data_IF_662522226158
#
_entry.id   IF_662522226158
#
_cell.length_a   1.000
_cell.length_b   1.000
_cell.length_c   1.000
_cell.angle_alpha   90.00
_cell.angle_beta   90.00
_cell.angle_gamma   90.00
#
_symmetry.space_group_name_H-M   'P 1'
#
loop_
_entity.id
_entity.type
_entity.pdbx_description
1 polymer ?
#
# COMPACT_ATOMS: atom_id res chain seq x y z
N UNK A 1 -4.06 -3.67 30.16
CA UNK A 1 -3.27 -5.41 29.10
C UNK A 1 -2.33 -5.15 29.16
N UNK A 2 -1.44 -6.50 29.75
CA UNK A 2 0.25 -6.46 29.98
C UNK A 2 0.95 -6.30 28.66
N UNK A 3 1.94 -5.13 28.46
CA UNK A 3 3.06 -5.26 27.15
C UNK A 3 3.79 -6.14 27.42
N UNK A 4 3.76 -7.34 26.65
CA UNK A 4 4.75 -8.13 26.54
C UNK A 4 5.31 -7.39 25.47
N UNK A 5 6.74 -7.48 25.96
CA UNK A 5 8.06 -6.96 24.98
C UNK A 5 8.73 -8.45 24.51
N UNK A 6 8.81 -8.67 23.87
CA UNK A 6 10.18 -9.41 23.27
C UNK A 6 10.59 -9.60 22.18
N UNK A 7 11.94 -10.21 22.12
CA UNK A 7 12.82 -10.00 21.24
C UNK A 7 12.94 -11.04 20.69
N UNK A 8 13.13 -11.30 19.62
CA UNK A 8 12.96 -12.72 18.87
C UNK A 8 14.54 -12.44 17.95
N UNK A 9 15.73 -13.68 18.18
CA UNK A 9 17.19 -13.30 17.27
C UNK A 9 16.77 -13.85 16.25
N UNK A 10 17.17 -12.89 15.00
CA UNK A 10 17.37 -13.47 13.51
C UNK A 10 19.06 -13.53 13.21
N UNK A 11 18.83 -14.69 13.13
CA UNK A 11 20.51 -14.74 12.38
C UNK A 11 20.38 -14.87 11.04
N UNK A 12 21.48 -14.10 10.28
CA UNK A 12 22.02 -14.12 9.07
C UNK A 12 21.47 -13.24 8.09
N UNK A 13 20.76 -13.24 7.55
CA UNK A 13 19.59 -11.68 6.71
C UNK A 13 18.27 -11.35 7.02
N UNK A 14 18.00 -10.06 6.96
CA UNK A 14 17.12 -9.33 7.60
C UNK A 14 15.85 -9.10 6.48
N UNK A 15 15.32 -10.11 5.85
CA UNK A 15 14.68 -10.18 4.36
C UNK A 15 13.14 -10.31 5.34
N UNK A 16 12.12 -10.27 4.46
CA UNK A 16 10.75 -10.89 4.93
C UNK A 16 10.18 -12.25 5.06
N UNK A 17 10.83 -13.08 4.46
CA UNK A 17 10.60 -14.04 4.48
C UNK A 17 11.58 -14.88 6.12
N UNK A 18 12.92 -14.05 6.60
CA UNK A 18 13.60 -14.38 7.37
C UNK A 18 12.49 -13.82 8.84
N UNK A 19 11.91 -12.94 8.22
CA UNK A 19 11.34 -12.66 10.13
C UNK A 19 10.03 -13.27 9.90
N UNK A 20 9.29 -13.62 8.77
CA UNK A 20 8.00 -14.42 8.90
C UNK A 20 8.43 -15.90 9.23
N UNK A 21 9.78 -16.51 9.18
CA UNK A 21 10.02 -18.02 9.75
C UNK A 21 10.51 -17.66 11.29
N UNK A 22 10.83 -16.24 11.56
CA UNK A 22 11.28 -16.10 12.96
C UNK A 22 9.67 -15.99 13.92
N UNK A 23 8.99 -15.62 13.08
CA UNK A 23 7.85 -14.49 14.06
C UNK A 23 6.71 -15.61 13.85
N UNK A 24 6.29 -16.45 13.14
CA UNK A 24 5.23 -17.39 12.95
C UNK A 24 5.53 -18.61 13.88
N UNK A 25 6.28 -19.73 14.21
CA UNK A 25 6.73 -19.97 15.32
C UNK A 25 6.49 -19.23 16.97
N UNK A 26 6.64 -18.53 16.92
CA UNK A 26 6.23 -17.31 18.17
C UNK A 26 5.61 -17.28 18.48
N UNK A 27 3.89 -16.54 17.05
CA UNK A 27 2.98 -16.28 17.33
C UNK A 27 2.27 -17.20 18.07
N UNK A 28 2.44 -18.70 17.06
CA UNK A 28 2.00 -19.80 17.54
C UNK A 28 1.91 -20.54 18.98
N UNK A 29 3.51 -19.92 19.50
CA UNK A 29 3.72 -20.72 20.76
C UNK A 29 2.84 -19.56 21.42
N UNK A 30 2.66 -18.18 21.45
CA UNK A 30 2.16 -17.21 22.66
C UNK A 30 0.50 -17.27 21.94
N UNK A 31 0.10 -18.37 21.24
CA UNK A 31 -1.60 -17.99 20.98
C UNK A 31 -1.72 -16.63 20.30
N UNK A 32 -1.06 -15.81 19.38
CA UNK A 32 -0.97 -14.60 18.99
C UNK A 32 -2.54 -14.64 17.80
N UNK A 33 -3.26 -13.82 18.13
CA UNK A 33 -4.36 -13.48 17.29
C UNK A 33 -4.12 -12.99 16.04
N UNK A 34 -3.17 -13.49 14.53
CA UNK A 34 -2.97 -13.11 13.79
C UNK A 34 -4.02 -12.40 12.80
N UNK A 35 -5.24 -12.88 13.09
CA UNK A 35 -6.24 -11.93 12.09
C UNK A 35 -6.58 -10.73 12.61
N UNK A 36 -6.04 -9.94 14.13
CA UNK A 36 -5.66 -9.01 14.89
C UNK A 36 -4.29 -8.56 14.70
N UNK A 37 -3.19 -8.97 13.96
CA UNK A 37 -2.18 -8.24 13.72
C UNK A 37 -2.22 -6.92 12.22
N UNK A 38 -2.58 -6.20 13.23
CA UNK A 38 -2.80 -4.86 12.67
C UNK A 38 -1.15 -4.14 12.15
N UNK A 39 -0.54 -4.04 12.13
CA UNK A 39 0.81 -3.81 11.54
C UNK A 39 1.88 -4.44 11.99
N UNK A 40 3.01 -4.57 11.34
CA UNK A 40 4.40 -4.67 11.27
C UNK A 40 5.32 -3.86 11.01
N UNK A 41 6.22 -2.93 11.83
CA UNK A 41 7.29 -1.79 11.65
C UNK A 41 8.26 -2.31 11.60
N UNK A 42 8.90 -2.39 10.21
CA UNK A 42 10.63 -2.74 10.39
C UNK A 42 10.79 -1.26 9.90
N UNK A 43 11.99 -1.05 10.95
CA UNK A 43 12.99 0.20 10.78
C UNK A 43 12.87 0.37 9.09
N UNK A 44 13.71 1.00 7.98
CA UNK A 44 13.99 0.72 7.00
C UNK A 44 14.67 0.02 5.84
N UNK A 45 13.63 -1.52 6.66
CA UNK A 45 14.14 -2.68 5.95
C UNK A 45 14.25 -2.93 4.85
N UNK A 46 14.99 -3.54 3.83
CA UNK A 46 14.57 -3.96 2.63
C UNK A 46 13.88 -4.39 2.14
N UNK A 47 12.60 -5.15 3.05
CA UNK A 47 11.19 -5.10 2.29
C UNK A 47 10.17 -4.47 2.39
N UNK A 48 11.09 -3.18 2.99
CA UNK A 48 9.94 -1.87 2.31
C UNK A 48 10.74 -0.80 1.40
N UNK A 49 12.26 -0.99 1.39
CA UNK A 49 13.04 -0.26 0.35
C UNK A 49 13.51 -0.58 -0.66
N UNK A 50 13.15 -2.09 -0.77
CA UNK A 50 13.87 -3.05 -1.93
C UNK A 50 13.76 -2.67 -3.35
N UNK A 51 14.90 -2.11 -3.76
CA UNK A 51 14.90 -2.03 -5.50
C UNK A 51 13.77 -3.03 -6.20
N UNK A 52 14.22 -4.43 -5.57
CA UNK A 52 13.43 -5.65 -6.40
C UNK A 52 12.27 -6.01 -5.62
N UNK A 53 12.01 -6.12 -4.37
CA UNK A 53 11.13 -6.65 -3.20
C UNK A 53 10.33 -5.87 -2.21
N UNK A 54 10.56 -4.46 -2.69
CA UNK A 54 9.93 -3.61 -1.59
C UNK A 54 8.40 -2.68 -2.01
N UNK A 55 7.82 -2.13 -0.82
CA UNK A 55 6.49 -1.75 -1.07
C UNK A 55 6.86 -0.84 -2.35
N UNK A 56 7.87 -0.18 -2.02
CA UNK A 56 8.08 1.19 -3.85
C UNK A 56 8.00 0.42 -4.79
N UNK A 57 8.79 -0.63 -5.11
CA UNK A 57 9.22 -1.67 -6.27
C UNK A 57 8.04 -1.71 -6.53
N UNK A 58 6.97 -2.39 -5.76
CA UNK A 58 5.52 -3.16 -5.81
C UNK A 58 4.45 -1.53 -6.52
N UNK A 59 4.40 -0.89 -5.76
CA UNK A 59 3.64 -0.23 -6.62
C UNK A 59 4.42 0.76 -8.37
N UNK A 60 5.49 1.03 -8.13
CA UNK A 60 6.28 0.96 -9.67
C UNK A 60 5.83 0.12 -10.58
N UNK A 61 5.80 -1.74 -9.95
CA UNK A 61 5.38 -2.20 -10.93
C UNK A 61 4.37 -2.25 -11.73
N UNK A 62 3.12 -1.88 -10.91
CA UNK A 62 1.59 -1.54 -11.20
C UNK A 62 1.57 -0.52 -12.28
N UNK A 63 2.23 -0.13 -11.85
CA UNK A 63 2.25 0.89 -13.28
C UNK A 63 2.56 1.12 -14.09
N UNK A 64 3.16 0.11 -14.56
CA UNK A 64 4.70 -0.37 -15.68
C UNK A 64 3.40 -1.36 -16.01
N UNK A 65 2.67 -2.31 -15.59
CA UNK A 65 1.87 -3.08 -15.76
C UNK A 65 0.62 -2.75 -16.30
N UNK A 66 0.29 -1.64 -16.05
CA UNK A 66 -0.82 -1.05 -16.83
C UNK A 66 -0.46 -0.04 -17.82
N UNK A 67 0.49 0.35 -17.86
CA UNK A 67 1.13 0.81 -18.88
C UNK A 67 1.52 -0.41 -20.37
N UNK A 68 1.79 -1.27 -19.67
CA UNK A 68 2.16 -2.29 -20.83
C UNK A 68 0.82 -3.46 -21.10
N UNK A 69 -0.24 -3.11 -20.34
CA UNK A 69 -1.34 -3.91 -20.21
C UNK A 69 -1.92 -4.46 -21.77
N UNK A 70 -2.04 -3.98 -22.62
CA UNK A 70 -2.93 -4.20 -24.09
C UNK A 70 -1.51 -5.01 -24.25
N UNK A 71 -0.04 -4.87 -24.28
CA UNK A 71 0.42 -5.66 -24.36
C UNK A 71 0.88 -6.95 -24.24
N UNK A 72 0.74 -7.14 -22.99
CA UNK A 72 0.62 -8.13 -21.97
C UNK A 72 -0.46 -9.30 -22.33
N UNK A 73 -1.58 -8.53 -22.80
CA UNK A 73 -3.01 -9.42 -23.43
C UNK A 73 -2.71 -10.01 -24.50
N UNK A 74 -1.97 -8.85 -25.63
CA UNK A 74 -1.58 -9.59 -26.73
C UNK A 74 -0.34 -10.77 -26.99
N UNK A 75 0.52 -10.56 -25.90
CA UNK A 75 1.09 -11.86 -25.28
C UNK A 75 0.61 -13.14 -25.04
N UNK A 76 -0.34 -13.07 -23.92
CA UNK A 76 -0.99 -14.36 -23.73
C UNK A 76 -1.52 -14.81 -24.45
N UNK A 77 -2.61 -14.13 -25.81
CA UNK A 77 -3.22 -14.69 -26.93
C UNK A 77 -2.41 -15.14 -27.47
N UNK A 78 -0.95 -14.98 -27.94
CA UNK A 78 0.19 -15.69 -28.48
C UNK A 78 0.36 -16.95 -28.16
N UNK A 79 0.33 -17.19 -26.42
CA UNK A 79 0.52 -18.24 -25.69
C UNK A 79 -0.79 -19.16 -25.47
N UNK A 80 -1.97 -18.66 -25.96
CA UNK A 80 -3.14 -19.29 -25.68
C UNK A 80 -3.55 -19.50 -24.40
N UNK A 81 -3.09 -19.00 -23.73
CA UNK A 81 -2.85 -18.33 -21.93
C UNK A 81 -4.35 -17.73 -21.87
N UNK A 82 -4.99 -18.18 -20.66
CA UNK A 82 -6.70 -17.19 -20.10
C UNK A 82 -6.35 -16.64 -19.53
N UNK A 83 -6.57 -15.16 -19.80
CA UNK A 83 -6.54 -13.76 -19.23
C UNK A 83 -7.83 -12.89 -19.01
N UNK A 84 -8.62 -13.69 -18.70
CA UNK A 84 -10.01 -13.06 -18.10
C UNK A 84 -10.04 -12.08 -17.37
N UNK A 85 -9.84 -11.65 -16.47
CA UNK A 85 -9.14 -10.77 -15.60
C UNK A 85 -8.87 -9.51 -16.09
N UNK A 86 -8.24 -9.37 -16.80
CA UNK A 86 -7.51 -8.70 -17.85
C UNK A 86 -8.26 -7.83 -18.75
N UNK A 87 -8.88 -8.27 -19.44
CA UNK A 87 -10.02 -8.30 -19.60
C UNK A 87 -12.11 -7.58 -19.40
N UNK A 88 -11.84 -7.71 -18.21
CA UNK A 88 -12.97 -7.50 -16.95
C UNK A 88 -12.77 -5.81 -16.76
N UNK A 89 -14.20 -5.57 -17.41
CA UNK A 89 -13.70 -3.71 -17.25
C UNK A 89 -13.75 -3.19 -15.50
N UNK A 90 -14.75 -4.22 -14.59
CA UNK A 90 -14.41 -4.29 -13.06
C UNK A 90 -13.52 -4.26 -12.47
N UNK A 91 -12.58 -5.47 -12.78
CA UNK A 91 -10.85 -5.75 -12.53
C UNK A 91 -10.25 -4.67 -12.85
N UNK A 92 -10.03 -4.43 -14.43
CA UNK A 92 -9.21 -3.15 -14.35
C UNK A 92 -9.18 -2.45 -14.12
N UNK A 93 -10.50 -1.55 -13.22
CA UNK A 93 -10.95 -0.47 -12.46
C UNK A 93 -10.77 -0.24 -11.28
N UNK A 94 -10.41 -1.57 -11.07
CA UNK A 94 -9.73 -2.13 -9.37
C UNK A 94 -7.92 -2.31 -9.13
N UNK A 95 -7.65 -2.38 -10.66
CA UNK A 95 -6.21 -2.68 -10.77
C UNK A 95 -5.71 -0.94 -10.63
N UNK A 96 -6.27 -0.18 -11.63
CA UNK A 96 -5.82 1.52 -11.92
C UNK A 96 -6.29 1.93 -10.03
N UNK A 97 -7.20 2.04 -9.87
CA UNK A 97 -7.39 2.50 -8.11
C UNK A 97 -5.77 2.07 -7.35
N UNK A 98 -5.73 0.68 -7.37
CA UNK A 98 -4.63 0.42 -6.83
C UNK A 98 -3.22 1.34 -6.75
N UNK A 99 -3.36 0.85 -8.26
CA UNK A 99 -2.03 1.93 -8.31
C UNK A 99 -2.16 3.25 -8.24
N UNK A 100 -3.21 3.96 -8.28
CA UNK A 100 -3.05 5.59 -8.13
C UNK A 100 -2.80 5.31 -6.52
N UNK A 101 -3.38 4.87 -5.79
CA UNK A 101 -3.41 4.67 -4.46
C UNK A 101 -1.87 4.16 -3.78
N UNK A 102 -1.41 3.48 -4.64
CA UNK A 102 0.15 3.21 -3.96
C UNK A 102 1.05 4.27 -4.59
N UNK A 103 0.47 4.77 -5.80
CA UNK A 103 1.41 5.82 -5.80
C UNK A 103 1.62 7.20 -5.00
N UNK A 104 0.09 6.99 -4.64
CA UNK A 104 -0.15 8.81 -3.24
C UNK A 104 0.94 8.03 -1.87
N UNK A 105 0.81 6.73 -1.47
CA UNK A 105 1.49 5.66 0.28
C UNK A 105 2.70 5.89 -0.99
N UNK A 106 3.71 5.27 -1.95
CA UNK A 106 4.84 5.97 -2.52
C UNK A 106 5.34 7.12 -1.86
N UNK A 107 4.56 8.07 -2.36
CA UNK A 107 5.54 9.47 -2.09
C UNK A 107 5.14 9.91 -0.47
N UNK A 108 4.27 9.73 0.03
CA UNK A 108 4.40 9.93 1.48
C UNK A 108 5.25 8.99 1.95
N UNK A 109 5.39 7.73 2.19
CA UNK A 109 6.93 6.60 2.37
C UNK A 109 7.94 7.31 1.93
N UNK A 110 8.62 7.56 0.36
CA UNK A 110 9.71 8.74 0.41
C UNK A 110 9.70 9.62 1.14
N UNK A 111 8.82 10.93 1.51
CA UNK A 111 9.10 12.02 1.97
C UNK A 111 8.95 11.53 4.15
N UNK A 112 8.35 10.30 4.29
CA UNK A 112 8.74 10.09 5.53
C UNK A 112 10.35 9.30 6.03
N UNK A 113 10.91 8.82 4.65
CA UNK A 113 12.11 8.30 4.73
C UNK A 113 13.34 9.44 4.89
N UNK A 114 14.99 9.16 4.89
CA UNK A 114 15.89 10.17 5.00
C UNK A 114 16.43 10.79 5.89
N UNK A 115 17.70 10.66 5.80
CA UNK A 115 18.05 11.33 7.07
C UNK A 115 18.16 13.11 7.54
N UNK A 116 17.72 13.21 8.83
CA UNK A 116 18.16 14.44 8.92
C UNK A 116 16.38 15.09 8.90
N UNK A 117 15.36 14.41 9.19
CA UNK A 117 14.42 14.82 8.88
C UNK A 117 13.54 14.93 10.39
N UNK A 118 12.64 16.72 10.89
CA UNK A 118 12.58 16.97 12.34
C UNK A 118 11.27 16.21 12.76
N UNK A 119 11.06 16.26 13.16
CA UNK A 119 9.15 15.56 13.98
C UNK A 119 8.45 16.57 13.45
N UNK A 120 8.45 17.89 12.83
CA UNK A 120 7.52 18.95 11.93
C UNK A 120 7.22 18.39 10.90
N UNK A 121 8.56 18.43 10.44
CA UNK A 121 8.81 18.13 8.32
C UNK A 121 7.90 16.47 8.18
N UNK A 122 7.83 15.96 9.56
CA UNK A 122 7.07 14.32 8.93
C UNK A 122 5.83 14.26 9.70
N UNK A 123 5.15 15.74 10.53
CA UNK A 123 3.88 15.84 11.04
C UNK A 123 3.16 16.39 9.79
N UNK A 124 4.26 17.08 9.08
CA UNK A 124 3.46 18.06 7.58
C UNK A 124 3.52 17.28 6.81
N UNK A 125 3.86 16.32 6.05
CA UNK A 125 4.41 15.31 5.85
C UNK A 125 3.21 14.19 5.58
N UNK A 126 2.61 13.69 6.65
CA UNK A 126 1.18 13.34 7.20
C UNK A 126 0.41 13.77 7.10
N UNK A 127 0.54 15.02 7.22
CA UNK A 127 -1.08 15.81 7.31
C UNK A 127 -1.14 16.43 5.68
N UNK A 128 0.01 16.70 4.85
CA UNK A 128 0.00 16.51 3.39
C UNK A 128 -0.66 15.81 2.82
N UNK A 129 -0.56 14.39 2.74
CA UNK A 129 -0.99 13.41 2.64
C UNK A 129 -2.24 12.70 3.02
N UNK A 130 -2.62 13.14 4.29
CA UNK A 130 -4.23 13.01 4.65
C UNK A 130 -5.09 13.87 3.80
N UNK A 131 -4.39 15.11 3.44
CA UNK A 131 -4.87 15.82 2.27
C UNK A 131 -5.16 15.50 0.98
N UNK A 132 -4.23 15.21 0.68
CA UNK A 132 -4.11 14.26 -0.91
C UNK A 132 -5.32 13.10 -0.86
N UNK A 133 -5.35 12.27 0.07
CA UNK A 133 -6.57 11.50 0.35
C UNK A 133 -7.63 11.82 0.49
N UNK A 134 -7.97 13.21 0.92
CA UNK A 134 -9.44 13.63 1.03
C UNK A 134 -9.59 14.45 -0.77
N UNK A 135 -8.51 14.28 -1.18
CA UNK A 135 -8.51 14.88 -2.66
C UNK A 135 -9.01 13.95 -3.63
N UNK A 136 -8.13 12.63 -3.27
CA UNK A 136 -8.40 11.72 -4.24
C UNK A 136 -9.13 10.98 -3.83
N UNK A 137 -10.20 11.31 -3.03
CA UNK A 137 -11.46 10.87 -3.19
C UNK A 137 -12.71 11.78 -3.48
N UNK A 138 -12.66 13.02 -3.05
CA UNK A 138 -13.14 13.60 -3.97
C UNK A 138 -12.62 13.90 -5.77
N UNK A 139 -12.09 13.38 -6.13
CA UNK A 139 -11.49 13.62 -7.32
C UNK A 139 -12.35 11.60 -7.99
N UNK A 140 -12.33 10.71 -7.19
CA UNK A 140 -13.04 9.83 -7.55
C UNK A 140 -14.87 10.28 -7.88
N UNK A 141 -15.10 10.61 -6.85
CA UNK A 141 -16.71 11.28 -6.48
C UNK A 141 -16.93 12.25 -8.11
N UNK A 142 -15.91 12.75 -8.69
CA UNK A 142 -16.12 13.65 -9.69
C UNK A 142 -15.85 13.03 -11.05
N UNK A 143 -15.36 11.54 -10.66
CA UNK A 143 -14.78 10.84 -12.22
C UNK A 143 -13.44 11.89 -12.81
N UNK A 144 -12.91 12.61 -12.13
CA UNK A 144 -11.66 13.41 -12.30
C UNK A 144 -10.74 12.90 -11.98
N UNK A 145 -10.18 11.98 -12.66
CA UNK A 145 -8.37 11.48 -12.10
C UNK A 145 -7.81 12.05 -13.55
N UNK A 146 -6.42 12.54 -12.98
CA UNK A 146 -5.73 13.47 -14.14
C UNK A 146 -4.67 12.18 -14.37
N UNK A 147 -4.44 11.60 -13.69
CA UNK A 147 -2.99 10.49 -14.16
C UNK A 147 -3.43 8.95 -15.66
N UNK A 148 -4.22 7.53 -14.67
CA UNK A 148 -4.32 6.86 -14.92
C UNK A 148 -5.97 6.66 -15.97
N UNK A 149 -6.61 7.17 -15.63
CA UNK A 149 -8.50 6.81 -15.86
C UNK A 149 -9.04 8.55 -16.10
N UNK A 150 -9.74 8.60 -17.09
CA UNK A 150 -11.14 8.99 -17.00
C UNK A 150 -11.99 7.92 -16.65
N UNK A 151 -12.61 8.11 -15.65
CA UNK A 151 -13.60 6.46 -15.01
C UNK A 151 -14.72 6.75 -15.89
N UNK A 152 -14.71 5.99 -17.59
CA UNK A 152 -15.92 6.11 -18.15
C UNK A 152 -17.05 4.45 -17.84
N UNK A 153 -17.62 4.84 -17.81
CA UNK A 153 -18.91 3.77 -17.92
C UNK A 153 -19.65 3.44 -16.64
N UNK A 154 -20.42 2.52 -16.38
CA UNK A 154 -20.62 2.00 -14.68
C UNK A 154 -19.48 1.43 -13.74
N UNK A 155 -19.55 2.15 -12.89
CA UNK A 155 -18.26 2.01 -11.63
C UNK A 155 -18.96 2.06 -10.59
N UNK A 156 -19.03 1.08 -9.63
CA UNK A 156 -19.44 1.58 -7.90
C UNK A 156 -18.27 2.41 -7.64
N UNK A 157 -18.26 3.45 -7.70
CA UNK A 157 -17.31 4.74 -7.27
C UNK A 157 -17.41 4.77 -5.56
N UNK A 158 -18.74 4.42 -5.34
CA UNK A 158 -18.63 4.27 -3.62
C UNK A 158 -18.10 3.43 -2.51
N UNK A 159 -18.11 2.14 -3.27
CA UNK A 159 -17.03 0.85 -2.99
C UNK A 159 -15.56 1.61 -2.66
N UNK A 160 -14.70 2.21 -3.87
CA UNK A 160 -13.94 3.19 -3.75
C UNK A 160 -13.46 3.94 -2.78
N UNK A 161 -14.54 5.18 -2.52
CA UNK A 161 -14.12 6.29 -1.71
C UNK A 161 -14.78 5.48 -0.18
N UNK A 162 -15.16 4.33 -0.24
CA UNK A 162 -15.47 3.69 1.30
C UNK A 162 -14.32 3.03 1.98
N UNK A 163 -13.58 2.29 0.84
CA UNK A 163 -11.94 2.18 1.25
C UNK A 163 -10.85 2.76 1.62
N UNK A 164 -11.02 3.81 0.61
CA UNK A 164 -10.48 5.08 1.24
C UNK A 164 -10.40 5.94 2.43
N UNK A 165 -11.96 5.69 2.57
CA UNK A 165 -12.65 6.56 4.15
C UNK A 165 -11.95 5.29 5.48
N UNK A 166 -11.78 4.06 4.85
CA UNK A 166 -11.54 2.74 5.83
C UNK A 166 -10.39 3.24 6.06
N UNK A 167 -9.36 3.38 4.84
CA UNK A 167 -8.07 3.17 4.69
C UNK A 167 -7.41 4.88 5.91
N UNK A 168 -8.05 5.96 5.37
CA UNK A 168 -7.76 6.91 6.28
C UNK A 168 -8.37 6.83 7.93
N UNK A 169 -9.03 6.38 8.03
CA UNK A 169 -9.72 6.05 9.71
C UNK A 169 -8.61 5.48 10.24
N UNK A 170 -8.18 4.33 9.34
CA UNK A 170 -7.00 3.49 10.65
C UNK A 170 -5.65 4.04 10.35
N UNK A 171 -5.62 4.84 9.52
CA UNK A 171 -4.28 5.76 9.05
C UNK A 171 -4.24 6.91 10.37
N UNK A 172 -5.43 7.94 10.50
CA UNK A 172 -5.89 8.82 11.31
C UNK A 172 -5.77 8.12 12.88
N UNK A 173 -6.16 6.82 13.28
CA UNK A 173 -6.47 6.31 14.40
C UNK A 173 -4.64 5.61 14.68
N UNK A 174 -3.97 5.79 13.80
CA UNK A 174 -2.78 5.25 14.10
C UNK A 174 -1.76 6.75 14.29
N UNK A 175 -1.83 7.71 13.92
CA UNK A 175 -1.21 8.48 13.97
C UNK A 175 -1.82 10.08 15.03
N UNK A 176 -2.94 9.17 16.03
CA UNK A 176 -3.37 10.38 16.48
C UNK A 176 -2.78 10.90 17.58
N UNK A 177 -1.37 9.77 18.01
CA UNK A 177 -0.58 10.51 19.31
C UNK A 177 0.40 11.84 18.75
N UNK A 178 0.51 12.04 17.37
CA UNK A 178 0.93 13.20 16.83
C UNK A 178 0.18 14.30 16.54
N UNK A 179 -1.07 13.92 17.03
CA UNK A 179 -2.08 14.82 17.08
C UNK A 179 -1.60 16.28 18.35
N UNK A 180 -1.18 15.27 19.06
CA UNK A 180 -1.10 16.28 20.62
C UNK A 180 0.45 16.31 21.08
N UNK A 181 1.44 16.66 19.72
CA UNK A 181 2.89 16.65 19.96
C UNK A 181 2.85 19.21 19.59
#
# INVERSE_FOLDING_TARGET
>A
MKHEFKILPIKGTTRGADMMATFMPFAEKTNLPLHKLVAMSTAGAPSMIGRNHGWLSRGSFLERFLNLLPEIIAFLDTLGEKHEQLEDPVWVKKLVFLTDFMGHYNSLNLQLQGKGKNIIELYSSVNAFKAKLKLFASQLKRQNLEKHIKFTGECNIEMFCSELENFNQEFERRFANLNNL
#
